data_IF_921582236717
#
_entry.id   IF_921582236717
#
_cell.length_a   1.000
_cell.length_b   1.000
_cell.length_c   1.000
_cell.angle_alpha   90.00
_cell.angle_beta   90.00
_cell.angle_gamma   90.00
#
_symmetry.space_group_name_H-M   'P 1'
#
loop_
_entity.id
_entity.type
_entity.pdbx_description
1 polymer ?
#
# COMPACT_ATOMS: atom_id res chain seq x y z
N UNK A 1 20.29 -8.22 -33.71
CA UNK A 1 21.44 -9.47 -33.26
C UNK A 1 22.81 -8.84 -34.69
N UNK A 2 22.29 -8.54 -35.64
CA UNK A 2 23.32 -8.54 -37.01
C UNK A 2 24.63 -7.47 -36.67
N UNK A 3 24.03 -6.06 -36.35
CA UNK A 3 24.67 -5.27 -36.00
C UNK A 3 25.60 -5.13 -34.95
N UNK A 4 25.60 -5.74 -33.83
CA UNK A 4 26.10 -6.02 -32.37
C UNK A 4 27.49 -6.77 -33.25
N UNK A 5 27.07 -8.02 -34.00
CA UNK A 5 28.48 -9.04 -34.65
C UNK A 5 29.17 -8.49 -35.31
N UNK A 6 28.92 -7.37 -36.04
CA UNK A 6 29.42 -6.50 -37.02
C UNK A 6 30.40 -5.64 -36.24
N UNK A 7 29.89 -4.87 -35.39
CA UNK A 7 30.91 -4.00 -34.40
C UNK A 7 31.83 -4.40 -33.54
N UNK A 8 31.31 -5.79 -32.98
CA UNK A 8 32.29 -6.63 -32.68
C UNK A 8 33.66 -7.38 -32.94
N UNK A 9 32.88 -7.69 -34.30
CA UNK A 9 34.74 -8.18 -35.37
C UNK A 9 34.90 -6.77 -35.93
N UNK A 10 34.83 -5.58 -36.37
CA UNK A 10 35.24 -4.55 -36.63
C UNK A 10 36.18 -4.18 -35.61
N UNK A 11 35.66 -3.80 -34.18
CA UNK A 11 36.33 -3.55 -33.00
C UNK A 11 37.45 -4.91 -32.89
N UNK A 12 37.59 -5.83 -33.24
CA UNK A 12 38.66 -7.20 -32.95
C UNK A 12 39.61 -7.14 -34.15
N UNK A 13 39.51 -7.03 -34.93
CA UNK A 13 40.38 -6.06 -36.24
C UNK A 13 41.20 -5.12 -36.10
N UNK A 14 40.15 -4.32 -35.35
CA UNK A 14 41.35 -3.02 -35.37
C UNK A 14 42.23 -2.80 -33.89
N UNK A 15 41.80 -3.95 -32.87
CA UNK A 15 42.92 -3.97 -32.01
C UNK A 15 43.54 -4.90 -32.65
N UNK A 16 43.48 -6.26 -33.02
CA UNK A 16 44.51 -6.46 -33.54
C UNK A 16 45.87 -6.15 -34.57
N UNK A 17 44.93 -5.31 -35.65
CA UNK A 17 46.34 -4.45 -36.10
C UNK A 17 46.70 -3.66 -35.03
N UNK A 18 46.19 -3.36 -34.60
CA UNK A 18 47.32 -1.91 -33.02
C UNK A 18 47.81 -3.14 -32.61
N UNK A 19 47.91 -4.39 -32.24
CA UNK A 19 48.63 -5.64 -31.30
C UNK A 19 49.73 -5.72 -32.26
N UNK A 20 49.28 -6.46 -33.92
CA UNK A 20 50.31 -6.26 -35.09
C UNK A 20 51.76 -5.28 -34.93
N UNK A 21 51.17 -4.08 -35.57
CA UNK A 21 51.44 -2.47 -35.14
C UNK A 21 52.73 -2.56 -34.02
N UNK A 22 52.12 -2.76 -32.92
CA UNK A 22 52.73 -2.50 -31.66
C UNK A 22 54.13 -3.77 -31.71
N UNK A 23 54.32 -4.86 -32.01
CA UNK A 23 54.55 -6.17 -32.45
C UNK A 23 56.17 -5.84 -32.89
N UNK A 24 55.30 -5.03 -34.17
CA UNK A 24 55.98 -4.93 -35.27
C UNK A 24 57.43 -3.67 -34.55
N UNK A 25 56.50 -2.68 -34.02
CA UNK A 25 58.07 -1.74 -33.55
C UNK A 25 58.58 -1.94 -32.67
N UNK A 26 58.06 -2.95 -31.71
CA UNK A 26 58.92 -3.81 -30.42
C UNK A 26 60.13 -4.65 -31.66
N UNK A 27 59.96 -5.06 -32.10
CA UNK A 27 60.98 -5.77 -32.83
C UNK A 27 62.01 -5.03 -34.05
N UNK A 28 61.49 -4.31 -34.30
CA UNK A 28 62.20 -2.57 -35.27
C UNK A 28 62.99 -2.40 -34.34
N UNK A 29 62.71 -1.69 -32.78
CA UNK A 29 63.57 -1.46 -31.67
C UNK A 29 64.24 -2.21 -31.22
N UNK A 30 64.14 -3.59 -31.00
CA UNK A 30 65.08 -4.77 -30.36
C UNK A 30 66.32 -4.96 -31.25
N UNK A 31 66.04 -5.11 -33.23
CA UNK A 31 66.72 -5.15 -34.16
C UNK A 31 67.95 -4.01 -34.12
N UNK A 32 66.87 -2.52 -33.67
CA UNK A 32 67.77 -1.06 -34.03
C UNK A 32 68.78 -0.98 -32.83
N UNK A 33 68.81 -1.70 -31.48
CA UNK A 33 69.25 -1.79 -30.39
C UNK A 33 70.40 -2.44 -30.83
N UNK A 34 70.10 -3.88 -31.49
CA UNK A 34 71.26 -5.04 -31.04
C UNK A 34 72.27 -4.99 -32.26
N UNK A 35 72.00 -3.64 -33.75
CA UNK A 35 72.38 -3.95 -34.70
C UNK A 35 73.60 -2.37 -33.85
N UNK A 36 73.17 -1.51 -33.18
CA UNK A 36 73.61 -0.14 -33.19
C UNK A 36 75.20 -0.69 -31.69
N UNK A 37 74.42 -1.23 -31.15
CA UNK A 37 75.42 -2.14 -29.98
C UNK A 37 76.65 -2.32 -30.68
N UNK A 38 75.91 -3.80 -31.67
CA UNK A 38 77.09 -4.45 -31.93
C UNK A 38 78.18 -3.48 -33.09
N UNK A 39 77.46 -2.35 -33.88
CA UNK A 39 78.60 -2.08 -34.95
C UNK A 39 79.54 -1.74 -33.99
N UNK A 40 78.82 -0.68 -32.64
CA UNK A 40 80.21 0.00 -31.66
C UNK A 40 81.06 -0.63 -31.07
N UNK A 41 80.59 -2.17 -30.49
CA UNK A 41 81.73 -3.18 -30.36
C UNK A 41 82.49 -3.07 -30.81
N UNK A 42 82.14 -3.86 -32.36
CA UNK A 42 82.90 -3.65 -33.72
C UNK A 42 84.22 -2.56 -33.79
N UNK A 43 83.50 -1.58 -33.43
CA UNK A 43 84.27 -0.28 -33.46
C UNK A 43 85.15 -0.33 -32.04
N UNK A 44 84.76 -0.24 -31.31
CA UNK A 44 85.39 -0.32 -29.81
C UNK A 44 86.79 -1.19 -30.11
N UNK A 45 86.21 -2.47 -30.51
CA UNK A 45 87.36 -3.84 -30.75
C UNK A 45 88.44 -3.50 -31.81
N UNK A 46 87.93 -2.98 -32.66
CA UNK A 46 89.11 -2.42 -33.92
C UNK A 46 90.26 -1.38 -33.33
N UNK A 47 89.95 -0.74 -32.10
CA UNK A 47 91.27 -0.41 -31.75
C UNK A 47 91.92 -1.01 -30.50
N UNK A 48 93.17 -0.82 -30.39
CA UNK A 48 93.88 -2.20 -29.47
C UNK A 48 94.17 -1.69 -28.18
N UNK A 49 94.03 -3.04 -27.50
CA UNK A 49 94.35 -2.69 -25.85
C UNK A 49 95.62 -1.69 -25.76
N UNK A 50 95.13 -0.73 -25.08
CA UNK A 50 95.24 0.87 -24.89
C UNK A 50 96.10 1.11 -23.30
N UNK A 51 96.89 0.50 -22.55
CA UNK A 51 98.06 0.48 -21.68
C UNK A 51 98.38 2.03 -21.05
N UNK A 52 98.62 2.59 -22.55
CA UNK A 52 99.25 4.20 -22.10
C UNK A 52 98.27 5.24 -21.92
N UNK A 53 97.59 5.38 -21.93
CA UNK A 53 95.79 5.21 -22.27
C UNK A 53 95.25 5.95 -20.98
N UNK A 54 95.17 5.31 -19.80
CA UNK A 54 94.72 5.48 -18.15
C UNK A 54 95.31 6.90 -17.89
N UNK A 55 96.11 7.12 -17.96
CA UNK A 55 96.95 8.67 -17.98
C UNK A 55 96.17 9.36 -18.77
N UNK A 56 96.83 9.78 -19.89
CA UNK A 56 95.78 10.31 -21.13
C UNK A 56 94.15 10.46 -20.67
N UNK A 57 93.48 9.34 -20.30
CA UNK A 57 92.36 9.18 -19.95
C UNK A 57 91.60 10.25 -18.97
N UNK A 58 92.77 10.04 -17.83
CA UNK A 58 92.65 11.03 -16.57
C UNK A 58 93.07 11.99 -16.64
N UNK A 59 93.75 12.79 -17.36
CA UNK A 59 93.84 13.97 -18.05
C UNK A 59 93.12 14.41 -19.09
N UNK A 60 92.44 13.78 -19.80
CA UNK A 60 91.74 14.21 -20.58
C UNK A 60 89.98 13.70 -20.31
N UNK A 61 89.66 13.26 -19.49
CA UNK A 61 88.10 13.56 -18.40
C UNK A 61 87.34 14.59 -18.26
N UNK A 62 88.35 16.07 -18.39
CA UNK A 62 88.02 17.19 -18.21
C UNK A 62 87.66 17.60 -19.49
N UNK A 63 88.77 17.54 -20.72
CA UNK A 63 88.90 18.28 -21.80
C UNK A 63 88.13 17.60 -22.95
N UNK A 64 87.54 16.27 -23.52
CA UNK A 64 86.71 15.57 -24.14
C UNK A 64 85.41 15.57 -23.72
N UNK A 65 85.02 15.79 -23.08
CA UNK A 65 83.87 15.71 -22.34
C UNK A 65 82.35 16.30 -22.75
N UNK A 66 81.33 15.55 -23.30
CA UNK A 66 80.45 16.43 -23.71
C UNK A 66 79.56 16.82 -23.13
N UNK A 67 79.60 16.90 -21.15
CA UNK A 67 78.73 17.42 -20.99
C UNK A 67 79.01 19.03 -20.94
N UNK A 68 77.98 19.94 -21.19
CA UNK A 68 77.64 20.99 -21.69
C UNK A 68 78.51 21.78 -20.35
N UNK A 69 78.66 21.42 -19.03
CA UNK A 69 79.13 22.55 -17.91
C UNK A 69 80.41 22.60 -18.19
N UNK A 70 81.16 21.11 -18.50
CA UNK A 70 82.32 21.01 -18.84
C UNK A 70 82.88 21.48 -20.02
N UNK A 71 82.02 21.82 -21.25
CA UNK A 71 82.12 22.20 -22.15
C UNK A 71 82.53 24.03 -22.26
N UNK A 72 81.29 24.82 -21.28
CA UNK A 72 81.49 26.14 -21.01
C UNK A 72 82.95 26.28 -19.90
N UNK A 73 82.96 25.36 -19.09
CA UNK A 73 84.25 25.96 -18.51
C UNK A 73 85.69 25.77 -18.94
N UNK A 74 85.66 24.74 -20.33
CA UNK A 74 86.78 24.64 -20.74
C UNK A 74 87.10 26.51 -21.82
N UNK A 75 85.74 26.82 -22.20
CA UNK A 75 85.95 28.16 -23.08
C UNK A 75 86.04 29.15 -22.37
N UNK A 76 86.47 29.16 -20.76
CA UNK A 76 86.58 30.04 -20.09
C UNK A 76 88.42 30.14 -20.03
N UNK A 77 88.94 29.17 -20.20
CA UNK A 77 90.43 28.81 -20.29
C UNK A 77 90.70 29.46 -21.59
N UNK A 78 91.98 30.24 -21.64
CA UNK A 78 92.78 30.33 -23.05
C UNK A 78 93.60 29.00 -23.28
N UNK A 79 93.52 28.42 -24.81
CA UNK A 79 94.02 27.15 -24.99
C UNK A 79 95.42 26.45 -24.71
N UNK A 80 95.60 27.26 -23.46
CA UNK A 80 96.74 26.33 -23.01
C UNK A 80 96.58 25.06 -22.40
N UNK A 81 95.64 24.91 -22.31
CA UNK A 81 95.36 22.81 -22.43
C UNK A 81 95.50 22.34 -23.13
N UNK A 82 95.17 22.62 -24.40
CA UNK A 82 95.89 21.72 -26.12
C UNK A 82 97.08 22.18 -26.32
N UNK A 83 97.74 22.88 -25.90
CA UNK A 83 99.31 22.83 -26.19
C UNK A 83 99.63 21.89 -25.09
N UNK A 84 99.53 22.33 -24.15
CA UNK A 84 100.02 20.99 -22.61
C UNK A 84 99.80 19.41 -23.09
N UNK A 85 98.86 19.83 -23.61
CA UNK A 85 98.60 18.10 -24.43
C UNK A 85 99.39 17.59 -24.99
N UNK A 86 99.31 18.50 -25.95
CA UNK A 86 100.10 18.63 -27.28
C UNK A 86 101.83 18.15 -26.77
N UNK A 87 102.22 18.90 -25.82
CA UNK A 87 103.65 19.02 -25.68
C UNK A 87 103.96 17.56 -24.80
N UNK A 88 102.94 17.26 -24.07
CA UNK A 88 102.86 15.92 -23.40
C UNK A 88 102.97 14.85 -23.86
N UNK A 89 102.13 14.93 -24.68
CA UNK A 89 101.74 13.81 -25.52
C UNK A 89 101.54 13.51 -27.20
N UNK A 90 101.79 12.74 -28.18
CA UNK A 90 101.85 13.06 -29.61
C UNK A 90 100.25 12.88 -29.89
N UNK A 91 99.96 13.66 -31.18
CA UNK A 91 98.84 14.20 -32.06
C UNK A 91 97.95 13.03 -32.04
N UNK A 92 99.00 11.65 -32.29
CA UNK A 92 98.33 10.43 -32.56
C UNK A 92 97.12 9.26 -31.54
N UNK A 93 98.11 10.28 -30.01
CA UNK A 93 97.79 9.23 -29.34
C UNK A 93 96.40 10.08 -28.65
N UNK A 94 95.94 11.62 -28.49
CA UNK A 94 95.23 12.40 -28.18
C UNK A 94 93.86 11.95 -29.25
N UNK A 95 94.12 11.96 -30.37
CA UNK A 95 93.11 11.60 -31.32
C UNK A 95 92.38 10.01 -30.79
N UNK A 96 93.69 9.44 -30.68
CA UNK A 96 93.12 8.10 -30.07
C UNK A 96 92.11 8.16 -28.73
N UNK A 97 92.92 9.13 -27.68
CA UNK A 97 91.72 9.06 -26.68
C UNK A 97 90.61 9.79 -26.57
N UNK A 98 90.94 11.50 -27.10
CA UNK A 98 89.45 11.42 -27.74
C UNK A 98 88.71 10.81 -28.96
N UNK A 99 88.87 9.71 -29.92
CA UNK A 99 87.73 9.25 -30.04
C UNK A 99 86.98 7.67 -29.08
N UNK A 100 88.05 7.26 -28.20
CA UNK A 100 87.69 6.74 -27.38
C UNK A 100 86.33 6.73 -26.86
N UNK A 101 87.32 8.22 -25.95
CA UNK A 101 85.98 8.87 -25.17
C UNK A 101 84.62 9.53 -25.62
N UNK A 102 84.70 9.88 -27.58
CA UNK A 102 83.49 9.87 -27.87
C UNK A 102 82.61 8.32 -28.50
N UNK A 103 83.45 7.53 -28.49
CA UNK A 103 82.48 6.28 -28.57
C UNK A 103 81.77 6.03 -27.11
N UNK A 104 82.77 5.96 -26.14
CA UNK A 104 82.01 6.10 -24.83
C UNK A 104 80.99 6.72 -24.34
N UNK A 105 81.02 8.02 -24.68
CA UNK A 105 79.78 8.82 -24.70
C UNK A 105 78.60 8.59 -25.64
N UNK A 106 79.03 8.38 -26.38
CA UNK A 106 78.21 7.70 -27.97
C UNK A 106 77.08 6.40 -27.56
N UNK A 107 77.83 5.25 -26.56
CA UNK A 107 77.19 4.24 -26.00
C UNK A 107 76.57 4.82 -25.20
N UNK A 108 77.14 5.87 -24.25
CA UNK A 108 76.18 6.32 -22.81
C UNK A 108 75.07 6.83 -23.40
N UNK A 109 74.98 7.58 -24.29
CA UNK A 109 73.78 8.51 -25.02
C UNK A 109 72.33 7.27 -25.67
N UNK A 110 73.10 5.97 -26.56
CA UNK A 110 72.62 5.46 -26.57
C UNK A 110 71.81 4.00 -25.65
N UNK A 111 72.00 4.23 -24.65
CA UNK A 111 71.91 3.77 -23.07
C UNK A 111 70.97 4.09 -22.87
N UNK A 112 70.65 5.46 -22.43
CA UNK A 112 70.09 6.74 -22.37
C UNK A 112 68.21 6.68 -23.11
N UNK A 113 68.88 6.56 -23.82
CA UNK A 113 67.51 6.62 -25.45
C UNK A 113 66.78 5.74 -25.35
N UNK A 114 67.89 4.11 -25.41
CA UNK A 114 66.97 2.88 -25.73
C UNK A 114 66.17 2.76 -24.38
N UNK A 115 66.69 2.97 -22.85
CA UNK A 115 65.85 3.15 -21.74
C UNK A 115 64.98 3.96 -21.62
N UNK A 116 64.68 5.19 -21.98
CA UNK A 116 64.14 6.21 -22.35
C UNK A 116 62.55 5.66 -23.19
N UNK A 117 63.09 4.87 -24.30
CA UNK A 117 61.69 4.54 -25.38
C UNK A 117 61.28 3.69 -24.76
N UNK A 118 61.87 2.62 -24.43
CA UNK A 118 61.26 1.64 -22.89
C UNK A 118 60.19 2.19 -22.39
N UNK A 119 60.63 3.27 -21.57
CA UNK A 119 59.35 3.33 -20.42
C UNK A 119 58.46 4.19 -21.15
N UNK A 120 59.00 5.03 -22.24
CA UNK A 120 57.13 5.41 -22.97
C UNK A 120 56.60 4.51 -23.20
N UNK A 121 56.82 3.48 -23.98
CA UNK A 121 56.26 2.35 -24.12
C UNK A 121 55.53 1.86 -23.64
N UNK A 122 55.98 1.41 -22.32
CA UNK A 122 55.45 0.68 -21.01
C UNK A 122 54.08 1.48 -20.47
N UNK A 123 54.50 2.95 -20.83
CA UNK A 123 53.61 3.92 -19.97
C UNK A 123 52.39 3.60 -21.01
N UNK A 124 52.20 3.77 -22.30
CA UNK A 124 51.29 3.56 -23.27
C UNK A 124 50.62 2.71 -23.20
N UNK A 125 51.13 1.32 -23.15
CA UNK A 125 50.51 -0.13 -22.31
C UNK A 125 49.64 0.22 -21.05
N UNK A 126 50.22 0.38 -20.36
CA UNK A 126 49.48 0.81 -19.29
C UNK A 126 48.38 1.59 -19.34
N UNK A 127 48.16 2.43 -20.07
CA UNK A 127 47.24 3.46 -20.43
C UNK A 127 46.34 2.73 -21.17
N UNK A 128 46.66 1.82 -22.19
CA UNK A 128 45.36 1.27 -23.05
C UNK A 128 44.70 -0.04 -22.15
N UNK A 129 45.55 -0.65 -21.31
CA UNK A 129 44.95 -1.20 -19.78
C UNK A 129 44.21 -0.85 -18.85
N UNK A 130 44.24 0.34 -18.72
CA UNK A 130 43.79 1.17 -18.25
C UNK A 130 42.02 1.71 -18.70
N UNK A 131 42.38 2.51 -20.13
CA UNK A 131 41.39 2.29 -20.68
C UNK A 131 40.21 1.44 -20.57
N UNK A 132 41.00 -0.05 -21.45
CA UNK A 132 39.85 -1.53 -21.37
C UNK A 132 39.77 -1.34 -20.45
N UNK A 133 40.04 -1.38 -19.02
CA UNK A 133 39.14 -1.65 -17.83
C UNK A 133 38.52 -1.07 -17.31
N UNK A 134 38.45 0.38 -17.64
CA UNK A 134 37.47 1.66 -17.63
C UNK A 134 36.34 1.25 -18.53
N UNK A 135 36.40 0.69 -19.61
CA UNK A 135 35.43 0.43 -20.68
C UNK A 135 34.61 -0.36 -20.32
N UNK A 136 35.34 -1.49 -19.84
CA UNK A 136 34.86 -2.33 -19.27
C UNK A 136 33.65 -2.45 -17.76
N UNK A 137 34.17 -1.68 -16.92
CA UNK A 137 33.22 -1.27 -16.06
C UNK A 137 32.32 -0.17 -16.51
N UNK A 138 32.21 0.83 -17.15
CA UNK A 138 30.99 1.58 -17.89
C UNK A 138 30.16 0.61 -18.26
N UNK A 139 30.67 -0.65 -19.02
CA UNK A 139 29.33 -1.34 -19.82
C UNK A 139 29.03 -1.85 -18.47
N UNK A 140 29.43 -2.51 -17.50
CA UNK A 140 28.75 -3.48 -16.23
C UNK A 140 28.28 -2.38 -15.57
N UNK A 141 28.26 -0.93 -15.22
CA UNK A 141 27.72 -0.09 -14.68
C UNK A 141 26.46 0.47 -15.62
N UNK A 142 26.13 0.16 -17.06
CA UNK A 142 25.13 0.43 -17.24
C UNK A 142 24.50 -0.49 -17.46
N UNK A 143 25.11 -1.57 -17.13
CA UNK A 143 23.51 -2.73 -16.76
C UNK A 143 22.63 -3.05 -15.76
N UNK A 144 23.92 -2.29 -14.95
CA UNK A 144 23.36 -2.14 -13.45
C UNK A 144 22.39 -0.98 -13.25
N UNK A 145 22.26 -0.15 -14.27
CA UNK A 145 21.73 1.05 -14.39
C UNK A 145 20.46 0.36 -15.02
N UNK A 146 20.72 -0.01 -15.87
CA UNK A 146 19.55 -0.74 -16.94
C UNK A 146 18.48 -1.40 -15.75
N UNK A 147 19.50 -2.58 -14.74
CA UNK A 147 18.26 -3.37 -14.17
C UNK A 147 17.84 -2.67 -13.06
N UNK A 148 18.51 -1.71 -12.62
CA UNK A 148 17.78 -0.90 -11.47
C UNK A 148 16.78 0.08 -12.01
N UNK A 149 16.60 0.30 -13.21
CA UNK A 149 15.31 1.25 -14.02
C UNK A 149 14.25 0.07 -13.86
N UNK A 150 14.61 -1.04 -13.98
CA UNK A 150 13.38 -2.13 -14.40
C UNK A 150 12.79 -2.28 -13.20
N UNK A 151 13.46 -2.58 -11.83
CA UNK A 151 13.50 -3.00 -10.27
C UNK A 151 12.26 -1.82 -9.92
N UNK A 152 12.86 -0.47 -10.16
CA UNK A 152 12.20 0.68 -9.82
C UNK A 152 10.66 0.62 -10.56
N UNK A 153 10.72 0.56 -11.93
CA UNK A 153 9.61 0.35 -12.79
C UNK A 153 8.29 -0.45 -12.15
N UNK A 154 8.96 -1.60 -11.75
CA UNK A 154 8.06 -2.86 -11.45
C UNK A 154 7.68 -2.44 -9.92
N UNK A 155 8.05 -1.85 -8.90
CA UNK A 155 8.06 -1.91 -8.00
C UNK A 155 7.06 -0.46 -7.49
N UNK A 156 6.91 0.55 -8.91
CA UNK A 156 6.63 1.40 -8.52
C UNK A 156 4.79 0.70 -9.32
N UNK A 157 4.73 0.16 -10.34
CA UNK A 157 3.50 -0.42 -10.43
C UNK A 157 3.22 -1.56 -9.38
N UNK A 158 3.71 -1.75 -9.05
CA UNK A 158 3.19 -2.53 -7.70
C UNK A 158 2.86 -1.88 -6.35
N UNK A 159 2.94 -1.03 -6.29
CA UNK A 159 2.91 0.42 -5.64
C UNK A 159 1.70 1.30 -6.03
N UNK A 160 1.26 1.28 -7.48
CA UNK A 160 0.22 1.39 -7.89
C UNK A 160 -1.01 1.08 -7.58
N UNK A 161 -0.51 -0.39 -8.08
CA UNK A 161 -1.43 -1.44 -8.20
C UNK A 161 -1.92 -1.25 -6.59
N UNK A 162 -1.11 -1.55 -5.24
CA UNK A 162 -1.43 -1.65 -3.85
C UNK A 162 -2.45 -0.64 -3.47
N UNK A 163 -2.36 0.85 -3.88
CA UNK A 163 -3.01 2.17 -3.72
C UNK A 163 -4.39 1.86 -3.96
N UNK A 164 -4.41 1.80 -5.39
CA UNK A 164 -5.71 1.38 -6.46
C UNK A 164 -7.08 0.37 -5.70
N UNK A 165 -5.91 -1.01 -4.86
CA UNK A 165 -6.93 -1.73 -4.06
C UNK A 165 -6.97 -1.03 -2.79
N UNK A 166 -6.34 -0.40 -2.12
CA UNK A 166 -6.56 0.70 -0.73
C UNK A 166 -8.22 1.33 -1.35
N UNK A 167 -7.87 1.87 -2.61
CA UNK A 167 -8.92 2.77 -3.29
C UNK A 167 -10.12 2.48 -3.10
N UNK A 168 -10.15 1.34 -4.02
CA UNK A 168 -11.47 0.30 -4.05
C UNK A 168 -11.67 -0.41 -2.42
N UNK A 169 -10.87 -0.52 -1.91
CA UNK A 169 -11.49 -0.93 -0.18
C UNK A 169 -12.44 0.32 0.56
N UNK A 170 -11.58 1.53 0.36
CA UNK A 170 -12.34 2.45 1.08
C UNK A 170 -13.88 3.02 0.09
N UNK A 171 -13.93 2.43 -0.67
CA UNK A 171 -14.84 2.87 -2.13
C UNK A 171 -16.14 1.53 -1.74
N UNK A 172 -15.74 0.44 -1.61
CA UNK A 172 -16.76 -0.95 -1.16
C UNK A 172 -16.91 -0.79 0.62
N UNK A 173 -16.00 -0.55 1.09
CA UNK A 173 -17.20 0.34 3.00
C UNK A 173 -17.91 1.38 2.22
N UNK A 174 -17.29 2.39 1.92
CA UNK A 174 -18.33 3.30 1.38
C UNK A 174 -19.59 2.97 1.06
N UNK A 175 -19.57 2.33 0.23
CA UNK A 175 -21.01 1.26 -0.48
C UNK A 175 -21.75 1.01 0.98
N UNK A 176 -20.51 -0.16 1.36
CA UNK A 176 -21.58 -0.74 2.36
C UNK A 176 -22.36 0.30 3.73
N UNK A 177 -21.24 1.10 3.75
CA UNK A 177 -22.24 2.08 5.06
C UNK A 177 -23.12 2.60 4.26
N UNK A 178 -23.43 3.26 3.18
CA UNK A 178 -23.96 3.97 2.32
C UNK A 178 -25.50 3.01 2.06
N UNK A 179 -25.19 2.02 1.85
CA UNK A 179 -26.38 0.87 1.83
C UNK A 179 -26.83 0.56 2.96
N UNK A 180 -25.66 0.40 4.46
CA UNK A 180 -26.14 0.07 5.68
C UNK A 180 -26.89 1.41 6.09
N UNK A 181 -26.73 2.67 5.28
CA UNK A 181 -27.65 3.80 6.23
C UNK A 181 -29.00 4.09 5.92
N UNK A 182 -28.89 3.35 4.47
CA UNK A 182 -30.62 2.87 3.79
C UNK A 182 -31.89 2.60 4.76
N UNK A 183 -31.17 1.17 6.26
CA UNK A 183 -31.85 1.32 7.12
C UNK A 183 -32.95 2.34 7.65
N UNK A 184 -32.44 3.91 7.46
CA UNK A 184 -33.16 4.87 7.74
C UNK A 184 -34.45 5.26 7.07
N UNK A 185 -34.57 5.20 5.77
CA UNK A 185 -35.78 4.95 4.79
C UNK A 185 -36.55 4.24 5.14
N UNK A 186 -35.90 2.54 5.72
CA UNK A 186 -36.85 1.37 6.11
C UNK A 186 -37.55 1.55 7.15
N UNK A 187 -36.80 2.02 7.97
CA UNK A 187 -37.07 2.52 9.64
C UNK A 187 -38.06 2.93 9.76
N UNK A 188 -37.63 4.41 8.80
CA UNK A 188 -38.98 5.21 8.81
C UNK A 188 -39.93 5.19 8.23
N UNK A 189 -40.17 4.31 6.74
CA UNK A 189 -41.46 3.94 6.66
C UNK A 189 -42.03 2.71 8.11
N UNK A 190 -41.07 2.36 8.64
CA UNK A 190 -41.98 1.07 9.70
C UNK A 190 -42.36 2.04 10.78
N UNK A 191 -41.58 2.88 11.05
CA UNK A 191 -41.73 4.25 12.27
C UNK A 191 -43.46 4.29 11.87
N UNK A 192 -43.31 5.14 10.60
CA UNK A 192 -44.60 5.75 9.88
C UNK A 192 -45.95 4.85 10.20
N UNK A 193 -45.73 3.43 9.51
CA UNK A 193 -46.90 2.64 9.92
C UNK A 193 -47.24 1.68 10.89
N UNK A 194 -46.12 2.20 11.90
CA UNK A 194 -46.71 1.94 13.36
C UNK A 194 -47.78 3.23 14.19
N UNK A 195 -47.23 3.99 13.31
CA UNK A 195 -47.86 5.59 14.25
C UNK A 195 -49.52 5.48 13.44
N UNK A 196 -49.76 5.00 12.34
CA UNK A 196 -50.81 5.24 11.52
C UNK A 196 -51.95 3.64 12.15
N UNK A 197 -51.44 2.57 12.48
CA UNK A 197 -51.62 2.03 13.09
C UNK A 197 -51.92 1.72 14.02
N UNK A 198 -51.72 2.60 15.47
CA UNK A 198 -51.85 3.29 16.44
C UNK A 198 -52.95 4.54 16.90
N UNK A 199 -53.15 5.30 15.59
CA UNK A 199 -53.86 6.49 15.66
C UNK A 199 -55.33 5.34 15.33
N UNK A 200 -55.57 4.49 14.47
CA UNK A 200 -56.45 3.93 14.15
C UNK A 200 -57.26 2.95 14.96
N UNK A 201 -56.06 2.91 15.85
CA UNK A 201 -56.45 1.47 17.10
C UNK A 201 -57.14 3.03 17.75
N UNK A 202 -56.52 3.86 18.12
CA UNK A 202 -57.06 5.25 19.54
C UNK A 202 -58.19 5.04 18.93
N UNK A 203 -58.61 5.30 17.60
CA UNK A 203 -60.12 5.79 16.84
C UNK A 203 -61.04 5.74 17.50
N UNK A 204 -60.90 3.66 16.92
CA UNK A 204 -61.86 2.41 17.02
C UNK A 204 -61.75 2.32 18.95
N UNK A 205 -61.06 2.56 19.50
CA UNK A 205 -61.24 2.37 20.90
C UNK A 205 -62.07 3.43 21.58
N UNK A 206 -62.07 4.45 21.04
CA UNK A 206 -62.67 5.61 21.31
C UNK A 206 -64.24 5.50 21.17
N UNK A 207 -64.51 4.90 19.99
CA UNK A 207 -65.58 4.87 19.25
C UNK A 207 -66.44 3.79 20.27
N UNK A 208 -65.99 2.43 20.31
CA UNK A 208 -65.88 1.57 21.27
C UNK A 208 -66.33 2.27 22.48
N UNK A 209 -65.40 2.97 23.16
CA UNK A 209 -65.54 3.62 24.54
C UNK A 209 -66.91 4.22 24.73
N UNK A 210 -67.07 5.19 23.53
CA UNK A 210 -68.27 5.89 23.52
C UNK A 210 -69.61 5.20 23.37
N UNK A 211 -69.20 4.18 22.75
CA UNK A 211 -70.71 3.36 22.73
C UNK A 211 -70.88 2.80 23.52
N UNK A 212 -70.00 1.93 24.27
CA UNK A 212 -70.13 1.94 26.07
C UNK A 212 -70.94 2.49 26.89
N UNK A 213 -70.61 3.80 26.50
CA UNK A 213 -70.72 4.71 27.72
C UNK A 213 -72.37 5.40 27.45
N UNK A 214 -72.66 5.37 26.04
CA UNK A 214 -73.95 5.23 25.98
C UNK A 214 -74.99 4.04 26.14
N UNK A 215 -74.32 3.02 25.99
CA UNK A 215 -75.57 2.14 25.85
C UNK A 215 -75.60 2.14 27.68
N UNK A 216 -74.64 2.12 28.59
CA UNK A 216 -74.58 2.22 30.01
C UNK A 216 -75.55 3.62 30.24
N UNK A 217 -75.54 4.55 29.53
CA UNK A 217 -76.27 5.66 30.13
C UNK A 217 -77.89 5.11 29.45
N UNK A 218 -77.59 4.03 28.82
CA UNK A 218 -79.58 3.70 28.29
C UNK A 218 -79.93 2.79 28.99
N UNK A 219 -79.10 1.92 29.91
CA UNK A 219 -79.10 0.43 31.07
C UNK A 219 -79.70 1.29 32.15
N UNK A 220 -79.27 2.21 32.87
CA UNK A 220 -78.96 3.29 33.71
C UNK A 220 -80.86 3.89 33.78
N UNK A 221 -81.23 4.32 32.84
CA UNK A 221 -82.61 4.88 32.50
C UNK A 221 -83.49 3.80 32.19
N UNK A 222 -83.32 2.54 31.91
CA UNK A 222 -84.53 1.35 32.02
C UNK A 222 -84.54 1.46 33.23
N UNK A 223 -83.12 0.40 34.12
CA UNK A 223 -83.34 0.18 35.76
C UNK A 223 -84.17 0.83 36.32
N UNK A 224 -83.80 2.23 36.35
CA UNK A 224 -84.54 3.72 36.48
C UNK A 224 -86.18 3.26 36.67
N UNK A 225 -86.47 2.94 35.23
CA UNK A 225 -87.39 3.43 34.69
C UNK A 225 -88.16 1.82 35.34
N UNK A 226 -87.64 0.55 35.45
CA UNK A 226 -87.95 -0.49 36.14
C UNK A 226 -88.37 -0.35 37.39
N UNK A 227 -87.10 0.27 38.40
CA UNK A 227 -87.65 0.45 39.76
C UNK A 227 -88.94 1.27 40.06
N UNK A 228 -89.28 2.73 39.42
CA UNK A 228 -90.31 3.22 39.10
C UNK A 228 -91.75 2.59 39.14
N UNK A 229 -91.91 1.36 38.05
CA UNK A 229 -93.20 0.94 37.64
C UNK A 229 -93.05 -0.40 39.39
N UNK A 230 -91.97 -1.02 39.31
CA UNK A 230 -91.76 -1.53 40.41
C UNK A 230 -92.78 -1.42 41.58
N UNK A 231 -92.49 0.20 42.01
CA UNK A 231 -93.08 0.74 43.09
C UNK A 231 -94.50 1.08 42.64
N UNK A 232 -94.27 1.33 41.24
CA UNK A 232 -95.87 2.03 41.06
C UNK A 232 -96.82 0.36 41.78
N UNK A 233 -96.37 -0.46 41.29
CA UNK A 233 -96.89 -2.04 41.22
C UNK A 233 -97.38 -2.15 42.29
N UNK A 234 -96.31 -1.91 43.50
CA UNK A 234 -96.59 -2.26 44.94
C UNK A 234 -97.48 -1.27 45.75
N UNK A 235 -97.57 0.17 45.18
CA UNK A 235 -98.61 1.12 45.74
C UNK A 235 -99.73 0.41 45.11
N UNK A 236 -99.95 0.06 44.04
CA UNK A 236 -101.14 -0.75 43.40
C UNK A 236 -101.87 -1.86 44.51
N UNK A 237 -101.21 -3.04 44.85
CA UNK A 237 -101.02 -4.05 45.38
C UNK A 237 -101.83 -3.49 46.86
N UNK A 238 -101.09 -2.37 47.45
CA UNK A 238 -101.16 -1.66 48.93
C UNK A 238 -102.54 -1.38 48.66
N UNK A 239 -103.08 -0.65 47.45
CA UNK A 239 -104.54 0.50 47.44
C UNK A 239 -105.52 -1.36 47.10
N UNK A 240 -105.23 -1.89 46.30
CA UNK A 240 -106.10 -3.24 46.27
C UNK A 240 -106.22 -3.95 47.31
N UNK A 241 -105.41 -4.03 48.10
CA UNK A 241 -105.74 -4.67 50.02
C UNK A 241 -106.21 -3.92 50.72
N UNK A 242 -105.85 -2.55 50.51
CA UNK A 242 -106.55 -1.71 51.41
C UNK A 242 -107.98 -2.05 50.57
N UNK A 243 -108.60 -1.89 49.67
CA UNK A 243 -110.00 -1.66 49.13
C UNK A 243 -110.64 -3.23 49.49
N UNK A 244 -110.09 -4.18 49.53
CA UNK A 244 -109.84 -5.78 50.01
C UNK A 244 -110.34 -5.93 51.31
N UNK A 245 -110.04 -5.07 52.44
CA UNK A 245 -109.63 -4.75 53.28
C UNK A 245 -111.09 -3.97 53.69
N UNK A 246 -111.74 -2.98 53.22
CA UNK A 246 -112.86 -2.08 53.40
C UNK A 246 -113.87 -2.72 52.99
N UNK A 247 -113.94 -3.93 52.12
CA UNK A 247 -115.09 -4.74 51.26
C UNK A 247 -114.99 -5.74 52.25
N UNK A 248 -114.07 -5.99 53.22
CA UNK A 248 -114.54 -7.29 54.24
C UNK A 248 -115.06 -6.86 55.44
N UNK A 249 -114.85 -5.27 56.12
CA UNK A 249 -115.00 -4.54 57.09
C UNK A 249 -117.03 -4.44 56.44
N UNK A 250 -117.28 -4.33 55.14
CA UNK A 250 -118.61 -3.76 54.93
C UNK A 250 -119.92 -5.19 54.88
N UNK A 251 -118.99 -6.50 54.71
CA UNK A 251 -119.39 -7.56 54.69
C UNK A 251 -119.64 -8.03 56.50
N UNK A 252 -118.49 -7.50 56.81
CA UNK A 252 -118.90 -8.02 58.55
C UNK A 252 -119.62 -7.17 59.72
N UNK A 253 -120.82 -6.33 59.36
CA UNK A 253 -121.27 -5.67 59.85
C UNK A 253 -123.00 -6.36 59.90
N UNK A 254 -123.33 -6.75 61.28
CA UNK A 254 -124.89 -7.20 61.10
C UNK A 254 -125.55 -6.71 61.97
N UNK A 255 -126.83 -6.72 61.41
CA UNK A 255 -128.04 -5.95 62.16
C UNK A 255 -129.19 -6.43 61.69
N UNK A 256 -129.58 -7.48 61.85
CA UNK A 256 -130.39 -7.94 63.59
C UNK A 256 -131.70 -6.50 63.84
N UNK A 257 -132.62 -6.53 63.06
CA UNK A 257 -134.35 -6.15 63.82
C UNK A 257 -135.56 -7.63 63.00
N UNK A 258 -136.22 -7.95 63.24
CA UNK A 258 -137.08 -8.58 63.42
C UNK A 258 -137.40 -10.06 63.33
N UNK A 259 -136.94 -10.40 64.68
CA UNK A 259 -136.84 -11.51 65.21
C UNK A 259 -138.09 -10.90 66.26
N UNK A 260 -138.94 -10.79 65.57
CA UNK A 260 -140.44 -10.81 66.81
C UNK A 260 -142.23 -11.19 65.99
N UNK A 261 -142.62 -11.81 66.19
CA UNK A 261 -143.76 -12.17 65.23
C UNK A 261 -143.55 -13.20 65.14
N UNK A 262 -143.41 -14.70 65.25
CA UNK A 262 -144.62 -15.80 65.18
C UNK A 262 -143.98 -17.17 65.92
N UNK A 263 -143.41 -17.24 67.03
CA UNK A 263 -143.60 -18.38 68.19
C UNK A 263 -144.88 -18.56 68.45
N UNK A 264 -146.48 -18.22 67.50
CA UNK A 264 -147.61 -18.22 68.03
C UNK A 264 -148.09 -19.36 67.11
N UNK A 265 -147.68 -19.78 66.55
CA UNK A 265 -148.22 -20.63 65.56
C UNK A 265 -147.85 -21.79 65.40
N UNK A 266 -147.21 -22.49 67.03
CA UNK A 266 -146.83 -23.75 67.48
C UNK A 266 -147.39 -24.11 68.51
N UNK A 267 -148.81 -23.99 68.56
CA UNK A 267 -149.45 -24.51 69.81
C UNK A 267 -150.99 -24.71 69.36
N UNK A 268 -151.28 -24.67 68.45
CA UNK A 268 -152.89 -25.28 68.26
C UNK A 268 -152.57 -25.82 66.03
N UNK A 269 -152.29 -26.68 66.57
CA UNK A 269 -152.99 -28.34 65.65
C UNK A 269 -152.88 -29.62 65.86
N UNK A 270 -152.59 -30.17 67.18
CA UNK A 270 -152.75 -31.53 67.43
C UNK A 270 -154.24 -31.89 66.86
N UNK A 271 -154.36 -32.65 65.75
CA UNK A 271 -155.29 -33.60 65.77
C UNK A 271 -155.86 -33.89 64.31
N UNK A 272 -155.14 -35.35 64.42
CA UNK A 272 -155.84 -36.18 63.20
C UNK A 272 -155.02 -36.34 61.83
N UNK A 273 -154.60 -37.28 61.54
CA UNK A 273 -154.65 -39.17 61.66
C UNK A 273 -153.97 -39.90 61.13
N UNK A 274 -154.07 -40.78 62.24
CA UNK A 274 -153.29 -42.39 61.85
C UNK A 274 -153.33 -42.19 60.49
N UNK A 275 -152.78 -43.55 59.95
CA UNK A 275 -153.24 -45.31 59.68
C UNK A 275 -153.02 -45.48 58.15
N UNK A 276 -152.19 -46.96 58.08
CA UNK A 276 -152.10 -47.70 56.71
C UNK A 276 -151.29 -47.28 55.75
N UNK A 277 -150.99 -48.47 55.21
CA UNK A 277 -150.40 -49.85 55.10
C UNK A 277 -150.62 -50.10 53.52
N UNK A 278 -149.26 -51.35 53.08
CA UNK A 278 -148.55 -52.13 52.22
C UNK A 278 -149.55 -51.90 50.55
N UNK A 279 -148.89 -52.33 49.97
CA UNK A 279 -148.64 -53.34 48.84
C UNK A 279 -149.51 -52.71 47.36
N UNK A 280 -149.62 -53.00 46.55
CA UNK A 280 -148.78 -53.88 45.51
C UNK A 280 -148.09 -53.96 44.15
N UNK A 281 -147.07 -54.85 43.82
CA UNK A 281 -147.12 -54.63 42.27
C UNK A 281 -148.46 -54.37 41.12
N UNK A 282 -147.64 -54.06 39.96
CA UNK A 282 -148.69 -54.30 38.87
C UNK A 282 -148.11 -53.37 37.68
#
# INVERSE_FOLDING_TARGET
MVNSVKNSHQSLLRTALIYSALEVQRMARQYLEYTMTNRLKILWNLDPLMRDTEIGIELSRGVYSWSYEKFLARRRFKHVWIDLLMWEFGEALLERVKLHFDLSEVSRLLDVLFKALVDVFKAIDIRYQLNWYRSKVKQMQLKCDKLQESYLKSTSQALQASKTEEDFGYNIVNVIYNETEVPNEYCQRFQELITYFQNLYDIELEKVETGIRAKKKQITKLVDHQKFLSEEIIRFEEEIAARKALEIKRLERPTVVYQIDREIYSKYSLKRRNGNRKKSKG
#
